data_IF_444210472802
#
_entry.id   IF_444210472802
#
_cell.length_a   1.000
_cell.length_b   1.000
_cell.length_c   1.000
_cell.angle_alpha   90.00
_cell.angle_beta   90.00
_cell.angle_gamma   90.00
#
_symmetry.space_group_name_H-M   'P 1'
#
loop_
_entity.id
_entity.type
_entity.pdbx_description
1 polymer ?
#
# COMPACT_ATOMS: atom_id res chain seq x y z
N UNK A 1 17.53 -22.69 11.95
CA UNK A 1 15.98 -22.55 12.56
C UNK A 1 15.76 -21.09 12.22
N UNK A 2 14.68 -21.22 11.55
CA UNK A 2 13.84 -19.84 11.87
C UNK A 2 12.05 -20.47 12.10
N UNK A 3 12.16 -19.46 13.10
CA UNK A 3 10.23 -19.80 13.68
C UNK A 3 9.94 -19.47 12.44
N UNK A 4 8.92 -20.64 12.15
CA UNK A 4 7.75 -20.85 11.54
C UNK A 4 6.59 -20.17 12.56
N UNK A 5 7.02 -19.32 13.27
CA UNK A 5 5.65 -18.35 13.48
C UNK A 5 5.48 -17.71 12.47
N UNK A 6 3.82 -18.13 11.97
CA UNK A 6 3.18 -17.46 11.23
C UNK A 6 3.37 -15.34 11.37
N UNK A 7 3.97 -14.78 10.41
CA UNK A 7 4.28 -13.22 11.18
C UNK A 7 3.02 -12.47 11.40
N UNK A 8 3.15 -12.63 12.54
CA UNK A 8 1.04 -11.79 13.11
C UNK A 8 1.21 -10.42 12.25
N UNK A 9 0.26 -10.41 11.79
CA UNK A 9 -0.25 -10.33 10.18
C UNK A 9 -0.74 -8.32 10.99
N UNK A 10 0.14 -7.43 10.96
CA UNK A 10 -0.12 -5.95 12.00
C UNK A 10 -1.09 -5.91 11.73
N UNK A 11 -2.23 -5.45 12.33
CA UNK A 11 -3.75 -4.96 11.90
C UNK A 11 -4.81 -5.63 11.66
N UNK A 12 -4.54 -7.31 11.78
CA UNK A 12 -5.70 -8.24 11.94
C UNK A 12 -5.91 -8.24 13.72
N UNK A 13 -5.10 -7.80 14.46
CA UNK A 13 -5.78 -8.69 15.89
C UNK A 13 -6.79 -7.94 16.22
N UNK A 14 -7.43 -7.22 15.37
CA UNK A 14 -8.93 -6.01 16.60
C UNK A 14 -9.95 -7.38 16.79
N UNK A 15 -9.77 -8.61 16.25
CA UNK A 15 -10.18 -9.67 16.96
C UNK A 15 -9.74 -10.70 17.12
N UNK A 16 -9.77 -11.07 18.92
CA UNK A 16 -8.50 -12.22 19.19
C UNK A 16 -9.49 -13.63 18.65
N UNK A 17 -9.06 -14.33 17.70
CA UNK A 17 -9.74 -15.34 17.39
C UNK A 17 -9.38 -16.25 17.94
N UNK A 18 -9.05 -16.47 19.13
CA UNK A 18 -8.48 -17.48 19.69
C UNK A 18 -9.66 -18.71 20.49
N UNK A 19 -11.11 -17.80 19.90
CA UNK A 19 -11.87 -19.16 20.40
C UNK A 19 -11.75 -20.63 19.89
N UNK A 20 -12.89 -21.25 20.27
CA UNK A 20 -12.40 -23.21 20.06
C UNK A 20 -13.02 -23.72 18.55
N UNK A 21 -12.25 -23.85 18.04
CA UNK A 21 -13.11 -24.95 16.63
C UNK A 21 -14.05 -25.32 16.97
N UNK A 22 -14.51 -25.13 15.77
CA UNK A 22 -16.15 -25.75 14.95
C UNK A 22 -15.78 -27.48 15.39
N UNK A 23 -17.10 -27.51 15.64
CA UNK A 23 -17.49 -29.04 16.20
C UNK A 23 -17.78 -29.38 14.37
N UNK A 24 -16.92 -30.89 14.56
CA UNK A 24 -17.04 -31.30 12.86
C UNK A 24 -16.69 -33.30 13.09
N UNK A 25 -17.37 -33.32 14.19
CA UNK A 25 -17.70 -34.84 14.85
C UNK A 25 -18.55 -35.66 14.03
N UNK A 26 -19.50 -34.49 13.53
CA UNK A 26 -20.06 -34.76 12.52
C UNK A 26 -20.57 -35.20 11.17
N UNK A 27 -19.09 -34.75 10.84
CA UNK A 27 -18.82 -35.35 9.33
C UNK A 27 -18.48 -36.51 8.88
N UNK A 28 -18.08 -36.91 7.74
CA UNK A 28 -17.38 -37.98 7.92
C UNK A 28 -15.80 -37.62 7.28
N UNK A 29 -14.83 -38.92 7.09
CA UNK A 29 -13.27 -38.25 6.80
C UNK A 29 -13.38 -38.20 5.19
N UNK A 30 -14.57 -38.43 4.81
CA UNK A 30 -14.21 -38.25 3.09
C UNK A 30 -15.12 -36.48 2.73
N UNK A 31 -16.12 -36.42 3.92
CA UNK A 31 -16.71 -35.08 3.68
C UNK A 31 -15.51 -33.95 4.44
N UNK A 32 -14.89 -34.29 5.10
CA UNK A 32 -13.30 -34.25 6.19
C UNK A 32 -12.26 -33.31 5.15
N UNK A 33 -12.09 -34.25 4.08
CA UNK A 33 -11.10 -34.14 2.91
C UNK A 33 -11.57 -33.46 1.91
N UNK A 34 -12.78 -33.84 1.79
CA UNK A 34 -13.43 -33.03 0.35
C UNK A 34 -13.47 -31.30 0.71
N UNK A 35 -13.96 -30.93 1.84
CA UNK A 35 -14.00 -29.42 2.51
C UNK A 35 -12.70 -29.02 2.79
N UNK A 36 -11.67 -29.94 3.20
CA UNK A 36 -10.49 -29.27 2.95
C UNK A 36 -9.87 -28.72 2.01
N UNK A 37 -10.03 -29.75 0.97
CA UNK A 37 -9.26 -29.48 -0.54
C UNK A 37 -9.84 -28.82 -1.09
N UNK A 38 -11.48 -28.59 -1.04
CA UNK A 38 -12.02 -27.69 -1.09
C UNK A 38 -11.58 -26.33 -0.89
N UNK A 39 -11.41 -26.01 0.25
CA UNK A 39 -10.93 -24.52 1.06
C UNK A 39 -9.49 -24.07 0.97
N UNK A 40 -8.55 -25.25 0.59
CA UNK A 40 -7.31 -25.26 -0.13
C UNK A 40 -7.23 -24.39 -1.07
N UNK A 41 -7.42 -25.30 -2.18
CA UNK A 41 -7.96 -25.07 -3.96
C UNK A 41 -8.43 -23.62 -4.08
N UNK A 42 -9.54 -23.20 -3.52
CA UNK A 42 -10.25 -21.65 -3.72
C UNK A 42 -10.80 -21.56 -2.15
N UNK A 43 -10.40 -20.94 -1.51
CA UNK A 43 -11.38 -20.20 -0.11
C UNK A 43 -12.47 -19.17 -0.53
N UNK A 44 -12.51 -18.82 -1.58
CA UNK A 44 -13.82 -18.22 -2.07
C UNK A 44 -14.95 -19.04 -2.40
N UNK A 45 -14.37 -20.55 -2.19
CA UNK A 45 -15.93 -21.52 -2.43
C UNK A 45 -16.57 -21.48 -1.17
N UNK A 46 -15.41 -21.30 -0.41
CA UNK A 46 -17.04 -21.56 1.22
C UNK A 46 -17.16 -20.05 1.05
N UNK A 47 -19.08 -21.10 0.93
CA UNK A 47 -20.07 -20.08 1.00
C UNK A 47 -21.11 -18.85 2.63
N UNK A 48 -20.56 -19.79 3.11
CA UNK A 48 -20.83 -19.23 4.57
C UNK A 48 -19.98 -19.21 5.71
N UNK A 49 -19.71 -18.53 6.60
CA UNK A 49 -18.60 -18.41 7.91
C UNK A 49 -18.96 -19.61 8.90
N UNK A 50 -19.86 -20.27 8.91
CA UNK A 50 -20.12 -21.98 9.38
C UNK A 50 -19.31 -22.95 8.26
N UNK A 51 -19.46 -23.03 7.08
CA UNK A 51 -18.85 -23.49 6.38
C UNK A 51 -16.51 -23.31 6.37
N UNK A 52 -16.68 -22.03 6.33
CA UNK A 52 -15.30 -21.79 6.40
C UNK A 52 -14.55 -22.06 8.07
N UNK A 53 -15.72 -22.17 9.31
CA UNK A 53 -15.23 -22.69 10.89
C UNK A 53 -14.80 -24.00 10.48
N UNK A 54 -15.87 -24.79 10.06
CA UNK A 54 -15.85 -26.06 9.74
C UNK A 54 -14.48 -26.70 9.15
N UNK A 55 -14.05 -25.50 7.80
CA UNK A 55 -13.00 -26.35 7.01
C UNK A 55 -11.71 -25.59 7.47
N UNK A 56 -11.66 -24.54 8.59
CA UNK A 56 -10.44 -24.27 9.96
C UNK A 56 -10.32 -24.88 11.00
N UNK A 57 -11.33 -26.28 11.53
CA UNK A 57 -11.38 -27.04 12.04
C UNK A 57 -10.66 -28.39 11.59
N UNK A 58 -10.74 -28.55 10.80
CA UNK A 58 -10.22 -29.51 9.74
C UNK A 58 -8.74 -29.29 9.39
N UNK A 59 -8.82 -28.39 8.96
CA UNK A 59 -7.42 -27.84 7.93
C UNK A 59 -6.56 -27.33 9.34
N UNK A 60 -6.57 -26.63 10.24
CA UNK A 60 -5.50 -26.08 11.04
C UNK A 60 -4.82 -27.26 11.73
N UNK A 61 -5.59 -28.54 13.01
CA UNK A 61 -4.76 -29.83 12.97
C UNK A 61 -4.01 -30.56 12.12
N UNK A 62 -4.71 -30.85 10.85
CA UNK A 62 -3.84 -31.32 9.75
C UNK A 62 -2.46 -31.10 9.36
N UNK A 63 -2.47 -29.44 8.93
CA UNK A 63 -1.59 -28.90 8.81
C UNK A 63 -0.66 -28.64 9.87
N UNK A 64 -0.72 -29.18 11.00
CA UNK A 64 0.13 -28.81 11.90
C UNK A 64 0.91 -30.02 12.09
N UNK A 65 -0.12 -31.23 11.99
CA UNK A 65 0.19 -32.61 12.42
C UNK A 65 0.73 -33.22 10.99
N UNK A 66 0.48 -32.92 10.21
CA UNK A 66 1.41 -33.01 8.74
C UNK A 66 2.97 -33.40 8.57
N UNK A 67 3.71 -32.40 10.17
CA UNK A 67 4.74 -33.17 10.52
C UNK A 67 5.58 -31.93 9.44
N UNK A 68 6.83 -31.88 9.87
CA UNK A 68 8.09 -31.21 9.47
C UNK A 68 9.15 -31.94 8.90
N UNK A 69 9.47 -31.98 7.47
CA UNK A 69 10.66 -32.78 7.05
C UNK A 69 11.54 -32.05 6.82
N UNK A 70 12.34 -32.65 7.86
CA UNK A 70 14.25 -31.77 8.46
C UNK A 70 14.93 -32.18 6.80
N UNK A 71 15.88 -31.29 6.43
CA UNK A 71 17.21 -31.16 5.67
C UNK A 71 17.63 -32.72 5.32
N UNK A 72 17.20 -33.69 5.84
CA UNK A 72 18.18 -35.35 6.18
C UNK A 72 16.75 -36.07 5.67
N UNK A 73 15.54 -35.61 5.63
CA UNK A 73 14.79 -36.32 5.23
C UNK A 73 13.78 -37.36 6.30
N UNK A 74 14.27 -36.71 7.67
CA UNK A 74 13.65 -36.97 8.89
C UNK A 74 12.16 -36.16 8.59
N UNK A 75 11.59 -36.92 9.19
CA UNK A 75 9.86 -36.11 9.38
C UNK A 75 9.57 -36.08 10.94
N UNK A 76 9.78 -35.06 11.19
CA UNK A 76 9.43 -34.32 12.69
C UNK A 76 7.61 -34.35 12.82
N UNK A 77 6.96 -35.96 13.03
CA UNK A 77 5.74 -35.47 13.93
C UNK A 77 5.68 -34.70 14.99
N UNK A 78 4.29 -33.87 15.37
CA UNK A 78 4.33 -33.20 16.72
C UNK A 78 3.36 -34.04 17.36
N UNK A 79 3.54 -34.33 18.80
CA UNK A 79 2.45 -34.72 19.11
C UNK A 79 1.06 -34.61 19.92
N UNK A 80 0.09 -35.11 19.00
CA UNK A 80 -1.32 -34.55 18.80
C UNK A 80 -2.07 -33.77 20.88
N UNK A 81 -1.15 -34.45 21.61
CA UNK A 81 -1.86 -34.12 22.68
C UNK A 81 -1.19 -33.19 23.57
N UNK A 82 0.21 -33.03 23.25
CA UNK A 82 0.77 -31.66 23.60
C UNK A 82 0.66 -30.33 23.91
N UNK A 83 0.31 -29.57 24.61
CA UNK A 83 0.68 -28.01 24.59
C UNK A 83 0.82 -27.43 23.26
N UNK A 84 2.41 -27.36 23.40
CA UNK A 84 2.62 -26.83 22.33
C UNK A 84 2.26 -27.18 21.16
N UNK A 85 1.52 -28.33 20.71
CA UNK A 85 1.28 -28.90 19.36
C UNK A 85 -0.78 -27.82 19.26
N UNK A 86 -0.97 -28.05 20.42
CA UNK A 86 -2.56 -27.33 20.62
C UNK A 86 -2.18 -26.20 20.34
N UNK A 87 -1.40 -25.45 20.74
CA UNK A 87 -1.17 -23.85 20.81
C UNK A 87 -0.76 -23.10 19.57
N UNK A 88 0.10 -24.71 18.38
CA UNK A 88 0.61 -24.39 17.41
C UNK A 88 -1.27 -24.41 16.19
N UNK A 89 -1.54 -25.11 16.64
CA UNK A 89 -3.33 -25.13 16.16
C UNK A 89 -4.20 -24.19 15.86
N UNK A 90 -4.06 -23.52 17.09
CA UNK A 90 -4.75 -22.25 17.84
C UNK A 90 -4.11 -21.46 16.82
N UNK A 91 -2.63 -21.17 16.72
CA UNK A 91 -2.33 -20.27 16.26
C UNK A 91 -2.57 -20.22 14.54
N UNK A 92 -2.39 -21.26 14.21
CA UNK A 92 -3.01 -21.49 12.78
C UNK A 92 -4.35 -21.49 12.69
N UNK A 93 -5.41 -21.57 12.66
CA UNK A 93 -6.70 -21.49 13.09
C UNK A 93 -7.33 -19.70 13.45
N UNK A 94 -6.50 -19.11 14.28
CA UNK A 94 -6.21 -17.48 14.31
C UNK A 94 -5.97 -16.84 13.13
N UNK A 95 -4.68 -16.99 12.57
CA UNK A 95 -4.47 -16.82 11.15
C UNK A 95 -5.44 -17.16 10.08
N UNK A 96 -6.04 -17.85 10.11
CA UNK A 96 -7.01 -18.15 8.95
C UNK A 96 -8.17 -17.40 9.49
N UNK A 97 -8.41 -17.48 10.55
CA UNK A 97 -9.81 -16.58 10.95
C UNK A 97 -9.37 -15.04 10.57
N UNK A 98 -8.18 -14.63 10.62
CA UNK A 98 -7.98 -13.39 10.20
C UNK A 98 -7.95 -12.95 9.40
N UNK A 99 -7.20 -13.89 8.52
CA UNK A 99 -7.42 -13.72 6.91
C UNK A 99 -8.66 -13.51 6.15
N UNK A 100 -9.91 -14.17 6.75
CA UNK A 100 -11.17 -14.72 6.18
C UNK A 100 -12.21 -13.12 6.56
N UNK A 101 -12.01 -12.82 7.81
CA UNK A 101 -12.43 -11.89 8.00
C UNK A 101 -11.86 -10.46 7.77
N UNK A 102 -10.56 -10.34 7.69
CA UNK A 102 -10.02 -9.02 6.58
C UNK A 102 -10.54 -8.92 5.23
N UNK A 103 -10.64 -10.25 4.63
CA UNK A 103 -11.00 -9.66 3.39
C UNK A 103 -12.66 -9.26 3.42
N UNK A 104 -13.04 -10.06 4.05
CA UNK A 104 -14.79 -9.65 4.55
C UNK A 104 -14.88 -8.33 4.31
N UNK A 105 -14.02 -7.50 5.55
CA UNK A 105 -14.36 -6.27 5.72
C UNK A 105 -13.83 -5.60 4.64
N UNK A 106 -12.33 -5.92 4.55
CA UNK A 106 -11.81 -5.15 3.26
C UNK A 106 -12.45 -5.12 1.94
N UNK A 107 -13.32 -6.24 1.23
CA UNK A 107 -14.20 -6.20 0.08
C UNK A 107 -15.36 -5.32 0.21
N UNK A 108 -16.17 -5.45 1.99
CA UNK A 108 -17.15 -4.21 1.85
C UNK A 108 -16.86 -2.73 1.80
N UNK A 109 -15.18 -2.36 2.30
CA UNK A 109 -14.51 -1.16 2.50
C UNK A 109 -14.61 -0.76 1.09
N UNK A 110 -13.62 -1.84 0.20
CA UNK A 110 -13.07 -1.09 -1.13
C UNK A 110 -14.15 -1.27 -1.99
N UNK A 111 -14.93 -1.61 -1.74
CA UNK A 111 -16.62 -1.31 -2.71
C UNK A 111 -17.29 0.21 -2.21
N UNK A 112 -16.95 0.59 -0.92
CA UNK A 112 -17.53 1.82 -0.38
C UNK A 112 -16.45 3.48 -0.66
N UNK A 113 -15.20 2.72 -0.72
CA UNK A 113 -14.26 3.55 -0.17
C UNK A 113 -13.19 3.69 -1.12
N UNK A 114 -12.53 2.50 -1.78
CA UNK A 114 -11.75 3.17 -3.05
C UNK A 114 -11.95 2.34 -4.42
N UNK A 115 -13.36 2.17 -4.66
CA UNK A 115 -14.06 1.90 -5.77
C UNK A 115 -13.75 3.09 -6.60
N UNK A 116 -14.53 4.49 -5.55
CA UNK A 116 -14.81 6.09 -6.08
C UNK A 116 -13.73 6.59 -6.44
N UNK A 117 -12.34 6.16 -5.74
CA UNK A 117 -11.04 6.70 -6.36
C UNK A 117 -10.41 5.83 -7.57
N UNK A 118 -10.68 4.77 -8.01
CA UNK A 118 -10.75 4.15 -8.77
C UNK A 118 -11.21 5.05 -10.14
N UNK A 119 -12.97 4.90 -10.19
CA UNK A 119 -13.21 5.38 -10.82
C UNK A 119 -12.70 7.14 -10.91
N UNK A 120 -12.54 7.90 -10.01
CA UNK A 120 -11.92 8.64 -10.57
C UNK A 120 -11.16 9.41 -10.89
N UNK A 121 -9.82 7.93 -10.99
CA UNK A 121 -8.62 7.84 -11.72
C UNK A 121 -9.29 7.25 -12.59
N UNK A 122 -9.83 6.15 -13.39
CA UNK A 122 -10.38 5.95 -14.47
C UNK A 122 -11.00 7.39 -15.42
N UNK A 123 -11.51 8.15 -14.78
CA UNK A 123 -12.16 9.15 -15.66
C UNK A 123 -11.53 10.09 -15.76
N UNK A 124 -10.14 10.65 -15.02
CA UNK A 124 -8.90 11.70 -15.19
C UNK A 124 -8.43 10.82 -16.54
N UNK A 125 -8.30 9.36 -16.86
CA UNK A 125 -7.32 8.61 -17.25
C UNK A 125 -7.80 8.91 -18.83
N UNK A 126 -9.67 9.15 -19.16
CA UNK A 126 -9.99 8.60 -20.05
C UNK A 126 -10.20 10.08 -20.66
N UNK A 127 -10.21 11.17 -20.20
CA UNK A 127 -10.62 12.28 -20.67
C UNK A 127 -9.38 13.56 -20.97
N UNK A 128 -8.72 13.45 -20.65
CA UNK A 128 -7.39 14.44 -20.84
C UNK A 128 -6.59 13.80 -21.66
N UNK A 129 -5.50 14.92 -22.10
CA UNK A 129 -4.55 15.07 -23.38
C UNK A 129 -3.40 14.05 -22.85
N UNK A 130 -3.09 12.90 -23.24
CA UNK A 130 -1.72 11.81 -23.08
C UNK A 130 -0.75 12.44 -23.00
N UNK A 131 -0.20 13.41 -23.79
CA UNK A 131 0.94 14.15 -24.06
C UNK A 131 1.18 15.96 -23.10
N UNK A 132 0.00 15.92 -22.57
CA UNK A 132 0.63 16.97 -21.36
C UNK A 132 0.99 16.39 -20.18
N UNK A 133 2.23 17.01 -19.69
CA UNK A 133 2.87 16.96 -18.58
C UNK A 133 2.06 17.43 -17.17
N UNK A 134 1.38 18.09 -16.91
CA UNK A 134 0.36 18.38 -16.45
C UNK A 134 -0.80 17.34 -15.97
N UNK A 135 -1.46 16.41 -17.28
CA UNK A 135 -2.21 16.05 -17.19
C UNK A 135 -1.40 14.43 -16.33
N UNK A 136 -0.05 14.18 -16.86
CA UNK A 136 0.61 13.24 -16.06
C UNK A 136 0.36 12.65 -14.44
N UNK A 137 1.39 14.31 -14.28
CA UNK A 137 1.47 14.66 -12.78
C UNK A 137 0.11 14.29 -12.57
N UNK A 138 -1.20 14.72 -12.62
CA UNK A 138 -2.25 14.38 -12.15
C UNK A 138 -2.54 12.86 -12.22
N UNK A 139 -2.25 12.21 -13.36
CA UNK A 139 -3.00 11.14 -13.14
C UNK A 139 -2.22 10.04 -12.15
N UNK A 140 -0.60 10.68 -11.99
CA UNK A 140 -0.12 10.02 -11.23
C UNK A 140 -0.40 10.69 -9.65
N UNK A 141 -1.12 11.56 -9.40
CA UNK A 141 -1.69 12.05 -8.55
C UNK A 141 -2.20 11.16 -7.63
N UNK A 142 -3.66 10.76 -8.07
CA UNK A 142 -4.64 10.14 -8.39
C UNK A 142 -4.62 8.60 -8.16
N UNK A 143 -3.45 8.26 -8.70
CA UNK A 143 -2.93 6.70 -8.62
C UNK A 143 -2.15 6.86 -7.13
N UNK A 144 -1.69 7.69 -6.64
CA UNK A 144 -0.55 7.26 -5.45
C UNK A 144 -1.72 7.75 -4.13
N UNK A 145 -2.95 8.13 -4.38
CA UNK A 145 -4.18 8.21 -3.81
C UNK A 145 -4.70 7.02 -3.35
N UNK A 146 -5.03 6.51 -4.55
CA UNK A 146 -5.52 5.59 -4.41
C UNK A 146 -4.70 4.17 -3.91
N UNK A 147 -3.39 4.25 -4.14
CA UNK A 147 -2.51 3.14 -3.38
C UNK A 147 -2.20 3.63 -2.24
N UNK A 148 -2.17 4.64 -1.76
CA UNK A 148 -2.31 5.23 -0.17
C UNK A 148 -3.58 4.70 0.43
N UNK A 149 -4.58 4.65 0.05
CA UNK A 149 -6.06 4.25 0.67
C UNK A 149 -5.54 2.45 0.68
N UNK A 150 -5.44 2.15 -0.25
CA UNK A 150 -5.32 0.55 -0.88
C UNK A 150 -5.13 -0.17 0.31
N UNK A 151 -3.37 0.71 0.37
CA UNK A 151 -2.18 0.07 1.49
C UNK A 151 -2.90 0.39 2.62
N UNK A 152 -3.10 1.26 3.51
CA UNK A 152 -3.98 1.80 4.91
C UNK A 152 -4.85 0.59 5.31
N UNK A 153 -5.26 -0.07 4.49
CA UNK A 153 -6.59 -1.27 4.53
C UNK A 153 -6.04 -2.59 4.23
N UNK A 154 -4.93 -2.90 3.96
CA UNK A 154 -4.31 -4.08 3.31
C UNK A 154 -3.24 -4.81 4.82
N UNK A 155 -2.95 -5.75 4.42
CA UNK A 155 -2.44 -6.65 5.40
C UNK A 155 -1.00 -6.40 5.78
N UNK A 156 -0.24 -5.50 5.38
CA UNK A 156 0.62 -4.71 5.21
C UNK A 156 0.84 -3.15 6.72
N UNK A 157 -0.40 -3.06 6.71
CA UNK A 157 -0.14 -1.50 7.56
C UNK A 157 -0.96 -2.01 9.14
N UNK A 158 -0.44 -1.34 10.07
CA UNK A 158 -0.74 -1.18 11.49
C UNK A 158 -2.75 -1.05 11.36
N UNK A 159 -2.98 -0.86 12.71
CA UNK A 159 -3.87 -1.01 13.10
C UNK A 159 -4.99 0.80 13.01
N UNK A 160 -3.40 1.95 12.86
CA UNK A 160 -3.64 3.11 12.30
C UNK A 160 -3.66 3.17 10.96
N UNK A 161 -3.58 1.83 10.50
CA UNK A 161 -3.31 2.38 8.51
C UNK A 161 -1.89 2.90 8.17
N UNK A 162 -1.09 2.43 9.07
CA UNK A 162 0.78 3.12 8.52
C UNK A 162 0.99 1.51 7.99
N UNK A 163 1.88 1.91 7.47
CA UNK A 163 2.62 0.92 6.82
C UNK A 163 4.30 1.81 6.02
N UNK A 164 5.18 0.51 6.54
CA UNK A 164 6.91 1.28 6.72
C UNK A 164 6.96 2.36 5.24
N UNK A 165 6.57 2.59 4.91
CA UNK A 165 6.37 3.20 2.77
C UNK A 165 5.64 4.33 3.10
N UNK A 166 4.40 4.52 4.12
CA UNK A 166 3.29 5.51 4.03
C UNK A 166 4.23 6.79 3.67
N UNK A 167 5.12 7.53 4.43
CA UNK A 167 5.60 8.94 4.50
C UNK A 167 6.13 9.27 3.41
N UNK A 168 6.35 8.38 2.30
CA UNK A 168 7.20 7.79 0.82
C UNK A 168 6.27 8.49 -0.31
N UNK A 169 5.20 7.79 0.15
CA UNK A 169 3.64 8.13 -0.63
C UNK A 169 3.00 9.72 -0.13
N UNK A 170 2.97 9.84 0.90
CA UNK A 170 2.56 11.11 1.59
C UNK A 170 3.05 12.28 1.11
N UNK A 171 4.81 11.91 0.89
CA UNK A 171 5.71 13.32 0.45
C UNK A 171 5.10 13.38 -1.29
N UNK A 172 5.50 12.35 -1.97
CA UNK A 172 5.29 11.98 -3.44
C UNK A 172 4.10 12.79 -3.73
N UNK A 173 2.46 12.64 -2.69
CA UNK A 173 1.48 13.56 -3.06
C UNK A 173 1.45 14.49 -2.81
N UNK A 174 1.83 15.02 -1.80
CA UNK A 174 2.68 16.19 -1.59
C UNK A 174 3.25 16.99 -2.49
N UNK A 175 4.38 16.73 -3.01
CA UNK A 175 5.35 17.10 -4.30
C UNK A 175 4.56 17.50 -5.59
N UNK A 176 3.39 16.28 -5.76
CA UNK A 176 2.23 16.28 -7.28
C UNK A 176 1.19 16.97 -7.04
N UNK A 177 1.21 17.37 -5.37
CA UNK A 177 -0.10 18.72 -5.75
C UNK A 177 0.62 20.15 -5.71
N UNK A 178 1.73 20.15 -5.05
CA UNK A 178 2.58 20.95 -5.56
C UNK A 178 3.15 21.36 -6.88
N UNK A 179 3.33 20.71 -7.34
CA UNK A 179 3.91 20.36 -8.98
C UNK A 179 2.38 20.92 -9.51
N UNK A 180 1.50 20.34 -9.68
CA UNK A 180 -0.33 20.10 -10.47
C UNK A 180 -0.77 22.06 -9.71
N UNK A 181 -1.02 22.05 -8.46
CA UNK A 181 -1.81 23.06 -8.35
C UNK A 181 -0.99 24.23 -7.67
N UNK A 182 -0.03 23.91 -6.43
CA UNK A 182 0.31 25.52 -6.08
C UNK A 182 1.32 25.64 -6.98
N UNK A 183 2.37 24.68 -8.16
CA UNK A 183 2.71 25.43 -8.69
C UNK A 183 2.90 26.79 -9.54
N UNK A 184 1.44 26.96 -9.66
CA UNK A 184 0.64 28.31 -9.85
C UNK A 184 0.58 29.36 -8.90
N UNK A 185 0.97 28.90 -7.52
CA UNK A 185 0.79 29.99 -6.78
C UNK A 185 1.73 30.07 -5.47
N UNK A 186 3.10 29.43 -6.03
CA UNK A 186 4.14 29.53 -4.95
C UNK A 186 4.32 30.69 -4.29
N UNK A 187 4.32 31.26 -3.01
CA UNK A 187 4.30 32.10 -2.49
C UNK A 187 5.81 32.84 -2.44
N UNK A 188 6.34 34.22 -2.26
CA UNK A 188 7.34 35.06 -2.72
C UNK A 188 8.44 34.63 -1.44
N UNK A 189 7.75 34.27 -0.46
CA UNK A 189 9.06 34.10 0.68
C UNK A 189 9.46 33.11 0.25
N UNK A 190 8.45 31.75 -0.28
CA UNK A 190 9.29 30.50 -0.64
C UNK A 190 10.11 30.80 -1.83
N UNK A 191 10.46 31.66 -3.04
CA UNK A 191 11.07 31.64 -3.59
C UNK A 191 12.23 32.22 -3.46
N UNK A 192 12.04 33.53 -2.18
CA UNK A 192 13.25 33.97 -2.02
C UNK A 192 14.04 32.94 -0.90
N UNK A 193 13.43 32.11 -0.27
CA UNK A 193 14.09 30.96 0.60
C UNK A 193 15.11 29.81 -0.59
N UNK A 194 14.55 29.92 -1.71
CA UNK A 194 15.74 29.27 -2.72
C UNK A 194 16.96 29.38 -3.10
N UNK A 195 17.60 28.82 -2.12
CA UNK A 195 19.01 28.39 -2.13
C UNK A 195 19.87 28.02 -3.90
N UNK A 196 20.44 29.51 -4.09
CA UNK A 196 20.89 29.39 -5.72
C UNK A 196 21.80 28.44 -6.14
N UNK A 197 22.76 27.97 -5.28
CA UNK A 197 23.67 27.27 -5.02
C UNK A 197 23.05 25.45 -5.23
N UNK A 198 21.92 25.62 -4.96
CA UNK A 198 21.47 23.84 -4.95
C UNK A 198 20.22 24.01 -6.15
N UNK A 199 20.41 24.97 -7.39
CA UNK A 199 19.91 24.82 -8.76
C UNK A 199 20.78 24.22 -9.94
N UNK A 200 21.52 24.01 -9.17
CA UNK A 200 22.84 23.86 -10.84
C UNK A 200 22.81 22.05 -11.32
N UNK A 201 22.18 21.71 -10.80
CA UNK A 201 22.18 20.01 -11.10
C UNK A 201 20.71 19.51 -11.95
N UNK A 202 19.65 20.65 -12.09
CA UNK A 202 18.02 20.61 -12.24
C UNK A 202 17.68 21.62 -13.28
N UNK A 203 18.55 22.79 -13.15
CA UNK A 203 17.81 23.85 -14.08
C UNK A 203 19.30 24.06 -15.13
N UNK A 204 19.01 24.63 -15.99
CA UNK A 204 19.61 25.24 -17.17
C UNK A 204 20.68 25.99 -17.11
N UNK A 205 21.81 26.63 -17.37
CA UNK A 205 22.19 27.71 -17.35
C UNK A 205 21.62 28.92 -17.73
N UNK A 206 20.81 28.94 -18.98
CA UNK A 206 20.01 29.95 -19.45
C UNK A 206 18.81 30.17 -18.18
N UNK A 207 17.85 29.51 -17.75
CA UNK A 207 17.33 29.68 -17.03
C UNK A 207 17.90 30.29 -15.67
N UNK A 208 18.53 30.18 -14.92
CA UNK A 208 20.04 30.55 -13.90
C UNK A 208 19.67 31.78 -14.23
N UNK A 209 20.49 32.54 -15.57
CA UNK A 209 20.35 33.61 -15.64
C UNK A 209 19.36 34.54 -15.74
N UNK A 210 18.02 33.83 -16.35
CA UNK A 210 17.30 34.41 -16.46
C UNK A 210 16.53 34.97 -15.46
N UNK A 211 16.66 34.00 -14.26
CA UNK A 211 16.11 34.37 -12.84
C UNK A 211 16.90 35.56 -12.00
N UNK A 212 18.55 35.40 -12.63
CA UNK A 212 19.19 36.08 -11.90
C UNK A 212 19.07 37.91 -12.39
N UNK A 213 19.03 38.22 -14.00
CA UNK A 213 18.96 39.23 -14.60
C UNK A 213 17.25 39.58 -14.38
N UNK A 214 16.44 39.10 -14.16
CA UNK A 214 14.75 39.60 -14.00
C UNK A 214 14.65 40.27 -12.96
N UNK A 215 13.69 41.28 -13.59
CA UNK A 215 13.50 42.03 -12.46
C UNK A 215 12.83 41.66 -10.98
N UNK A 216 12.71 42.75 -10.01
CA UNK A 216 11.90 42.74 -9.24
C UNK A 216 10.49 42.70 -9.63
N UNK A 217 9.22 42.16 -8.57
CA UNK A 217 7.84 42.28 -9.42
C UNK A 217 7.33 44.19 -9.25
N UNK A 218 7.04 44.13 -10.29
CA UNK A 218 6.74 46.07 -9.88
C UNK A 218 4.89 45.72 -10.12
N UNK A 219 4.34 46.70 -9.09
CA UNK A 219 2.90 46.65 -9.03
C UNK A 219 2.06 46.62 -10.42
N UNK A 220 2.59 46.94 -11.62
CA UNK A 220 1.76 47.39 -12.84
C UNK A 220 2.23 47.15 -13.88
N UNK A 221 3.29 45.93 -13.87
CA UNK A 221 3.71 45.71 -14.93
C UNK A 221 3.86 43.79 -15.67
N UNK A 222 2.80 43.37 -15.80
CA UNK A 222 2.34 42.22 -15.95
C UNK A 222 3.04 41.66 -17.51
N UNK A 223 3.68 42.57 -17.93
CA UNK A 223 4.03 42.51 -19.51
C UNK A 223 5.62 41.38 -19.29
N UNK A 224 6.63 41.71 -18.74
CA UNK A 224 7.47 41.20 -18.17
C UNK A 224 7.91 39.84 -17.42
N UNK A 225 8.42 38.68 -17.50
CA UNK A 225 8.32 37.95 -16.97
C UNK A 225 9.47 38.33 -15.62
N UNK A 226 9.14 38.63 -14.36
CA UNK A 226 10.41 39.17 -13.49
C UNK A 226 10.73 37.66 -12.31
N UNK A 227 11.43 38.04 -11.48
CA UNK A 227 12.18 36.83 -10.67
C UNK A 227 11.20 35.59 -10.51
N UNK A 228 9.88 36.16 -9.66
CA UNK A 228 9.04 35.49 -9.05
C UNK A 228 8.17 34.47 -10.11
N UNK A 229 8.06 34.83 -11.40
CA UNK A 229 7.90 33.86 -12.20
C UNK A 229 9.04 32.57 -12.73
N UNK A 230 10.10 33.52 -12.67
CA UNK A 230 11.09 32.64 -12.99
C UNK A 230 11.53 31.50 -11.66
N UNK A 231 11.53 32.40 -10.59
CA UNK A 231 12.00 31.70 -9.60
C UNK A 231 10.89 30.97 -9.69
N UNK A 232 9.27 30.51 -9.55
CA UNK A 232 8.24 29.63 -9.56
C UNK A 232 8.76 28.56 -10.47
N UNK A 233 9.13 29.09 -11.89
CA UNK A 233 9.80 27.72 -12.53
C UNK A 233 10.71 26.80 -11.68
N UNK A 234 11.84 27.00 -11.91
CA UNK A 234 12.86 26.87 -10.88
C UNK A 234 12.40 25.90 -10.20
N UNK A 235 11.87 26.05 -8.61
CA UNK A 235 10.70 25.42 -7.82
C UNK A 235 10.22 24.06 -8.50
N UNK A 236 9.47 24.51 -9.41
CA UNK A 236 8.69 23.40 -9.78
C UNK A 236 9.75 22.37 -10.06
N UNK A 237 10.96 23.11 -10.97
CA UNK A 237 11.88 21.32 -11.53
C UNK A 237 12.53 20.98 -10.32
N UNK A 238 12.84 21.55 -8.60
CA UNK A 238 13.35 21.13 -7.55
C UNK A 238 12.50 20.28 -7.56
N UNK A 239 11.20 20.32 -7.34
CA UNK A 239 9.86 19.18 -6.99
C UNK A 239 10.10 18.44 -7.69
N UNK A 240 9.96 18.47 -9.00
CA UNK A 240 9.68 17.57 -10.13
C UNK A 240 11.12 16.40 -10.01
N UNK A 241 12.32 16.80 -9.59
CA UNK A 241 13.52 16.13 -9.02
C UNK A 241 13.37 15.27 -8.13
N UNK A 242 13.08 15.69 -7.42
CA UNK A 242 13.08 15.41 -5.39
C UNK A 242 11.82 13.95 -5.99
N UNK A 243 10.02 14.22 -6.19
CA UNK A 243 9.45 13.73 -6.74
C UNK A 243 10.19 12.47 -7.86
N UNK A 244 10.61 12.43 -8.59
CA UNK A 244 11.37 11.52 -8.93
C UNK A 244 12.65 10.35 -8.93
N UNK A 245 13.03 11.07 -8.09
CA UNK A 245 14.53 10.43 -6.99
C UNK A 245 13.34 9.61 -5.51
N UNK A 246 12.30 9.99 -5.47
CA UNK A 246 11.95 9.20 -4.13
C UNK A 246 10.76 8.19 -5.00
N UNK A 247 10.84 8.26 -6.13
CA UNK A 247 10.11 7.27 -6.67
C UNK A 247 10.71 6.45 -7.64
N UNK A 248 12.30 6.63 -8.44
CA UNK A 248 13.39 5.39 -8.46
C UNK A 248 13.98 5.10 -7.64
N UNK A 249 13.81 5.69 -5.86
CA UNK A 249 14.76 5.16 -4.97
C UNK A 249 14.22 4.57 -4.22
N UNK A 250 13.26 4.98 -3.63
CA UNK A 250 12.39 4.91 -2.88
C UNK A 250 10.72 4.05 -2.50
N UNK A 251 10.30 3.64 -4.26
CA UNK A 251 9.13 3.36 -4.61
C UNK A 251 9.42 2.31 -5.44
N UNK A 252 10.76 1.82 -6.01
CA UNK A 252 10.82 1.29 -7.14
C UNK A 252 10.36 -0.24 -7.16
N UNK A 253 10.69 -0.99 -5.98
CA UNK A 253 10.16 -2.30 -5.70
C UNK A 253 9.17 -2.28 -5.43
N UNK A 254 8.19 -1.33 -5.14
CA UNK A 254 6.64 -1.52 -5.27
C UNK A 254 5.83 -1.12 -6.83
N UNK A 255 6.52 -0.72 -7.72
CA UNK A 255 5.69 -0.25 -8.89
C UNK A 255 5.96 -1.17 -10.18
N UNK A 256 7.05 -1.83 -10.01
CA UNK A 256 7.99 -2.88 -11.48
C UNK A 256 7.31 -4.73 -10.64
#
# INVERSE_FOLDING_TARGET
MGDLQPKALVGLNKSNYDYPLADVSHLSDEEKNALRIRGIRARNELNSDEEFEQWVAVFAPRNVLEGAILTDGTVLKPDPDSEETQEDIMSCAAYERSLWYHRKRFRAWKEKHLQPLVDDLADEARNAPQYDWQYLYGLEYKKLICMRAYFSHSLIADEDGNYGFNRWIDTCISLLKHIKDEGMHISEAQIEKMNVRNLGDIVTHGELVNFLQAPAKQEDDDIYPDKIYYGTRLYVRKMERLYYRIRLYKMREWWE
#
